data_IF_231352316789
#
_entry.id   IF_231352316789
#
_cell.length_a   1.000
_cell.length_b   1.000
_cell.length_c   1.000
_cell.angle_alpha   90.00
_cell.angle_beta   90.00
_cell.angle_gamma   90.00
#
_symmetry.space_group_name_H-M   'P 1'
#
loop_
_entity.id
_entity.type
_entity.pdbx_description
1 polymer ?
#
# COMPACT_ATOMS: atom_id res chain seq x y z
N UNK A 1 -11.44 39.00 86.21
CA UNK A 1 -12.12 40.34 84.79
C UNK A 1 -11.36 40.88 84.62
N UNK A 2 -12.16 41.32 83.48
CA UNK A 2 -11.46 41.36 81.68
C UNK A 2 -10.65 42.56 81.69
N UNK A 3 -9.64 42.35 81.16
CA UNK A 3 -9.23 43.52 79.98
C UNK A 3 -8.58 42.76 78.57
N UNK A 4 -8.30 43.05 77.39
CA UNK A 4 -7.95 42.31 75.99
C UNK A 4 -6.94 43.49 75.18
N UNK A 5 -6.08 42.79 75.25
CA UNK A 5 -5.08 43.97 74.40
C UNK A 5 -5.80 44.04 72.57
N UNK A 6 -5.90 45.09 72.11
CA UNK A 6 -6.11 44.78 70.79
C UNK A 6 -5.17 45.43 69.47
N UNK A 7 -4.65 44.72 69.24
CA UNK A 7 -3.01 45.17 68.25
C UNK A 7 -3.79 45.23 66.79
N UNK A 8 -3.40 46.12 66.30
CA UNK A 8 -3.34 46.34 65.27
C UNK A 8 -3.24 45.17 64.02
N UNK A 9 -4.13 45.34 62.75
CA UNK A 9 -3.60 44.43 61.72
C UNK A 9 -4.06 45.08 60.35
N UNK A 10 -2.79 44.84 59.17
CA UNK A 10 -2.76 46.24 57.91
C UNK A 10 -3.78 45.08 56.88
N UNK A 11 -4.58 46.29 55.79
CA UNK A 11 -5.50 45.61 54.97
C UNK A 11 -4.47 44.93 53.97
N UNK A 12 -5.12 44.02 53.42
CA UNK A 12 -4.44 42.69 52.91
C UNK A 12 -5.30 43.15 50.85
N UNK A 13 -4.87 43.45 50.25
CA UNK A 13 -5.17 43.51 48.93
C UNK A 13 -5.52 42.64 48.65
N UNK A 14 -7.04 42.19 48.10
CA UNK A 14 -7.80 40.89 47.22
C UNK A 14 -7.44 41.30 45.75
N UNK A 15 -6.33 40.43 45.31
CA UNK A 15 -5.86 40.34 44.06
C UNK A 15 -7.21 39.45 43.51
N UNK A 16 -8.14 39.84 42.54
CA UNK A 16 -9.25 39.17 41.68
C UNK A 16 -7.95 38.38 40.78
N UNK A 17 -8.09 37.21 40.71
CA UNK A 17 -7.83 36.18 39.83
C UNK A 17 -8.89 35.82 38.63
N UNK A 18 -8.57 36.04 37.43
CA UNK A 18 -9.24 36.16 36.12
C UNK A 18 -9.36 34.96 35.53
N UNK A 19 -10.84 34.29 35.61
CA UNK A 19 -10.76 32.77 34.92
C UNK A 19 -10.41 32.97 33.33
N UNK A 20 -9.60 31.93 33.75
CA UNK A 20 -8.44 31.47 32.41
C UNK A 20 -9.63 30.77 31.49
N UNK A 21 -10.08 31.09 30.15
CA UNK A 21 -11.10 30.53 29.59
C UNK A 21 -10.31 29.65 28.66
N UNK A 22 -10.67 28.52 28.69
CA UNK A 22 -10.59 26.98 28.17
C UNK A 22 -10.56 27.10 27.07
N UNK A 23 -10.16 27.47 25.95
CA UNK A 23 -10.74 27.10 24.93
C UNK A 23 -10.99 25.47 24.34
N UNK A 24 -12.22 25.09 24.01
CA UNK A 24 -12.32 24.09 23.40
C UNK A 24 -11.10 23.65 22.27
N UNK A 25 -10.46 22.60 22.78
CA UNK A 25 -9.18 22.31 21.59
C UNK A 25 -10.48 21.61 20.99
N UNK A 26 -10.14 21.98 19.28
CA UNK A 26 -11.18 21.47 18.08
C UNK A 26 -10.34 20.11 17.87
N UNK A 27 -10.72 18.64 18.11
CA UNK A 27 -10.13 17.56 18.42
C UNK A 27 -10.42 17.63 16.91
N UNK A 28 -9.48 17.43 15.70
CA UNK A 28 -9.04 17.27 14.45
C UNK A 28 -9.78 15.90 14.32
N UNK A 29 -10.72 15.43 14.15
CA UNK A 29 -10.51 14.00 13.26
C UNK A 29 -9.87 14.20 12.17
N UNK A 30 -9.05 13.23 12.66
CA UNK A 30 -7.79 12.70 11.37
C UNK A 30 -8.76 11.60 10.88
N UNK A 31 -9.50 12.00 9.91
CA UNK A 31 -9.94 11.13 9.03
C UNK A 31 -8.58 10.34 7.74
N UNK A 32 -8.22 9.44 8.20
CA UNK A 32 -7.07 8.98 7.50
C UNK A 32 -8.16 8.40 6.18
N UNK A 33 -7.33 9.51 5.57
CA UNK A 33 -7.78 8.70 3.99
C UNK A 33 -7.25 7.53 3.65
N UNK A 34 -7.59 6.25 3.90
CA UNK A 34 -7.55 5.37 3.17
C UNK A 34 -7.27 4.63 2.14
N UNK A 35 -6.15 4.97 1.32
CA UNK A 35 -5.46 4.71 0.00
C UNK A 35 -5.29 3.47 -0.06
N UNK A 36 -6.51 2.30 -0.50
CA UNK A 36 -5.96 1.07 -1.09
C UNK A 36 -4.90 0.75 -2.47
N UNK A 37 -3.99 0.16 -1.93
CA UNK A 37 -2.79 0.28 -3.17
C UNK A 37 -3.70 -0.05 -4.36
N UNK A 38 -2.50 0.06 -5.59
CA UNK A 38 -2.72 -0.18 -7.04
C UNK A 38 -3.41 -1.51 -6.96
N UNK A 39 -2.27 -2.57 -6.45
CA UNK A 39 -2.71 -4.05 -7.21
C UNK A 39 -4.17 -4.51 -6.37
N UNK A 40 -4.32 -3.62 -4.79
CA UNK A 40 -5.63 -3.92 -4.34
C UNK A 40 -7.08 -3.56 -4.88
N UNK A 41 -6.49 -2.57 -5.72
CA UNK A 41 -8.10 -1.68 -6.25
C UNK A 41 -8.11 -2.26 -7.76
N UNK A 42 -7.27 -3.36 -8.64
CA UNK A 42 -6.64 -4.26 -9.86
C UNK A 42 -7.04 -5.67 -9.03
N UNK A 43 -7.06 -5.71 -8.11
CA UNK A 43 -7.55 -7.51 -7.72
C UNK A 43 -5.87 -8.04 -8.03
N UNK A 44 -4.71 -7.31 -8.28
CA UNK A 44 -3.73 -8.27 -8.61
C UNK A 44 -3.25 -8.79 -7.36
N UNK A 45 -2.53 -9.97 -7.36
CA UNK A 45 -2.01 -10.30 -5.80
C UNK A 45 -0.57 -10.63 -6.39
N UNK A 46 0.08 -10.30 -4.86
CA UNK A 46 1.73 -10.37 -5.50
C UNK A 46 2.23 -11.38 -4.03
N UNK A 47 2.94 -11.97 -3.75
CA UNK A 47 3.34 -12.84 -3.03
C UNK A 47 5.11 -12.20 -3.33
N UNK A 48 5.66 -11.65 -2.65
CA UNK A 48 7.54 -11.22 -2.41
C UNK A 48 8.28 -12.07 -2.34
N UNK A 49 9.42 -12.01 -2.75
CA UNK A 49 10.93 -12.59 -2.46
C UNK A 49 10.69 -14.00 -2.07
N UNK A 50 9.59 -15.02 -2.83
CA UNK A 50 9.14 -15.96 -2.61
C UNK A 50 10.04 -17.26 -2.27
N UNK A 51 10.01 -18.44 -1.17
CA UNK A 51 10.99 -18.80 -0.91
C UNK A 51 10.99 -20.21 -2.27
N UNK A 52 12.24 -20.66 -1.70
CA UNK A 52 12.47 -22.27 -3.09
C UNK A 52 11.51 -22.80 -2.90
N UNK A 53 11.14 -23.35 -1.48
CA UNK A 53 10.20 -24.39 -0.45
C UNK A 53 8.93 -23.69 -1.81
N UNK A 54 8.67 -22.84 -1.84
CA UNK A 54 7.12 -22.34 -2.03
C UNK A 54 7.12 -22.65 -3.64
N UNK A 55 7.75 -22.15 -4.37
CA UNK A 55 8.43 -22.35 -5.75
C UNK A 55 8.12 -24.00 -6.13
N UNK A 56 9.21 -24.58 -5.15
CA UNK A 56 9.21 -26.17 -5.52
C UNK A 56 7.80 -26.52 -5.41
N UNK A 57 6.71 -26.35 -4.43
CA UNK A 57 5.62 -26.31 -4.32
C UNK A 57 4.68 -26.59 -5.63
N UNK A 58 5.02 -25.38 -6.07
CA UNK A 58 3.78 -24.90 -7.39
C UNK A 58 4.38 -25.92 -8.41
N UNK A 59 5.59 -26.06 -8.57
CA UNK A 59 6.33 -26.93 -10.17
C UNK A 59 6.55 -25.41 -10.74
N UNK A 60 7.32 -24.93 -10.36
CA UNK A 60 7.45 -23.04 -11.42
C UNK A 60 8.96 -23.45 -12.28
N UNK A 61 9.47 -24.52 -12.21
CA UNK A 61 10.31 -25.43 -13.33
C UNK A 61 9.74 -26.07 -14.30
N UNK A 62 8.15 -25.96 -14.34
CA UNK A 62 7.74 -26.42 -15.20
C UNK A 62 6.81 -25.74 -16.28
N UNK A 63 6.80 -24.47 -15.43
CA UNK A 63 5.91 -23.40 -16.09
C UNK A 63 6.37 -22.82 -17.74
N UNK A 64 5.75 -22.40 -18.33
CA UNK A 64 6.30 -21.98 -19.89
C UNK A 64 6.94 -20.54 -19.09
N UNK A 65 8.01 -20.35 -20.24
CA UNK A 65 8.80 -19.32 -19.62
C UNK A 65 8.51 -18.05 -20.97
N UNK A 66 8.97 -17.00 -20.68
CA UNK A 66 8.57 -15.88 -21.71
C UNK A 66 10.01 -14.77 -21.16
N UNK A 67 10.55 -14.04 -22.60
CA UNK A 67 11.70 -13.55 -22.06
C UNK A 67 11.61 -12.04 -22.96
N UNK A 68 12.25 -11.14 -22.76
CA UNK A 68 12.14 -9.71 -23.46
C UNK A 68 13.30 -9.11 -22.89
N UNK A 69 13.46 -7.76 -23.77
CA UNK A 69 14.30 -6.52 -23.69
C UNK A 69 13.91 -5.55 -23.11
N UNK A 70 14.21 -4.23 -23.00
CA UNK A 70 13.71 -2.82 -23.14
C UNK A 70 12.05 -2.77 -24.21
N UNK A 71 11.05 -2.67 -23.75
CA UNK A 71 10.21 -2.22 -24.26
C UNK A 71 8.80 -1.53 -24.05
N UNK A 72 7.94 -1.38 -24.33
CA UNK A 72 6.50 -0.94 -24.06
C UNK A 72 5.88 -2.33 -24.90
N UNK A 73 4.77 -2.65 -23.71
CA UNK A 73 3.42 -3.96 -25.17
C UNK A 73 2.21 -3.83 -24.05
N UNK A 74 1.24 -3.26 -24.71
CA UNK A 74 -0.18 -3.56 -24.09
C UNK A 74 -0.24 -4.80 -24.05
N UNK A 75 -1.41 -5.26 -22.85
CA UNK A 75 -1.23 -6.60 -22.35
C UNK A 75 -3.27 -6.78 -21.87
N UNK A 76 -3.61 -7.60 -21.98
CA UNK A 76 -4.94 -7.82 -21.91
C UNK A 76 -5.33 -9.32 -21.58
N UNK A 77 -5.90 -9.73 -20.28
CA UNK A 77 -5.66 -10.77 -19.98
C UNK A 77 -7.23 -11.55 -19.95
N UNK A 78 -6.90 -12.57 -20.56
CA UNK A 78 -8.20 -13.41 -20.90
C UNK A 78 -8.68 -14.03 -20.12
N UNK A 79 -7.90 -14.43 -19.21
CA UNK A 79 -8.19 -15.19 -18.51
C UNK A 79 -7.00 -15.31 -17.12
N UNK A 80 -6.94 -15.68 -15.68
CA UNK A 80 -6.26 -15.47 -14.63
C UNK A 80 -4.90 -16.40 -15.21
N UNK A 81 -3.90 -15.16 -14.49
CA UNK A 81 -2.29 -15.74 -15.04
C UNK A 81 -1.72 -15.85 -13.61
N UNK A 82 -0.67 -16.54 -13.38
CA UNK A 82 0.01 -16.77 -12.33
C UNK A 82 1.49 -16.79 -12.64
N UNK A 83 2.13 -15.42 -12.59
CA UNK A 83 3.47 -15.01 -12.84
C UNK A 83 4.82 -15.49 -11.62
N UNK A 84 5.45 -15.62 -12.26
CA UNK A 84 6.93 -15.63 -11.18
C UNK A 84 7.99 -14.79 -12.09
N UNK A 85 8.53 -14.15 -11.60
CA UNK A 85 9.90 -12.88 -12.09
C UNK A 85 10.91 -13.37 -11.49
N UNK A 86 11.53 -14.11 -12.87
CA UNK A 86 13.41 -14.99 -12.56
C UNK A 86 13.84 -13.70 -12.60
N UNK A 87 13.80 -13.04 -12.90
CA UNK A 87 15.08 -11.56 -13.30
C UNK A 87 14.33 -10.41 -13.96
N UNK A 88 14.55 -9.11 -13.73
CA UNK A 88 14.51 -7.87 -14.34
C UNK A 88 13.65 -7.44 -13.30
N UNK A 89 12.63 -6.37 -13.94
CA UNK A 89 11.32 -5.43 -13.61
C UNK A 89 10.93 -5.08 -14.36
N UNK A 90 9.46 -5.24 -14.06
CA UNK A 90 8.15 -4.91 -14.76
C UNK A 90 6.88 -3.68 -14.23
N UNK A 91 7.12 -2.53 -14.95
CA UNK A 91 6.09 -1.82 -14.57
C UNK A 91 4.39 -2.05 -15.55
N UNK A 92 3.42 -2.17 -14.67
CA UNK A 92 2.22 -2.48 -15.04
C UNK A 92 1.67 -0.70 -14.69
N UNK A 93 1.04 -0.60 -15.45
CA UNK A 93 0.05 0.45 -15.71
C UNK A 93 -1.41 0.21 -16.09
N UNK A 94 -2.06 -0.30 -15.05
CA UNK A 94 -3.86 -0.21 -15.34
C UNK A 94 -4.41 0.62 -16.51
N UNK A 95 -5.27 0.29 -17.55
CA UNK A 95 -5.61 1.09 -18.07
C UNK A 95 -7.35 1.58 -17.19
N UNK A 96 -7.26 2.99 -17.49
CA UNK A 96 -8.05 3.79 -17.01
C UNK A 96 -7.75 4.54 -15.38
N UNK A 97 -6.51 3.96 -15.03
CA UNK A 97 -5.97 4.83 -13.69
C UNK A 97 -5.71 6.17 -14.22
N UNK A 98 -6.88 7.00 -12.85
CA UNK A 98 -6.95 8.39 -13.32
C UNK A 98 -6.37 9.24 -13.13
N UNK A 99 -5.18 8.99 -12.57
CA UNK A 99 -3.63 9.76 -12.39
C UNK A 99 -2.17 8.93 -13.03
N UNK A 100 -1.95 10.14 -13.60
CA UNK A 100 -0.57 9.04 -14.52
C UNK A 100 0.15 8.50 -13.22
N UNK A 101 0.13 9.00 -12.35
CA UNK A 101 1.39 8.76 -11.18
C UNK A 101 1.08 6.83 -10.35
N UNK A 102 0.02 6.58 -10.84
CA UNK A 102 -0.68 4.95 -10.54
C UNK A 102 -0.20 3.87 -11.16
N UNK A 103 1.11 3.17 -10.71
CA UNK A 103 1.73 1.75 -11.23
C UNK A 103 1.63 1.17 -10.53
N UNK A 104 1.79 -0.20 -10.75
CA UNK A 104 2.31 -1.54 -9.98
C UNK A 104 3.74 -1.95 -10.32
N UNK A 105 5.00 -2.05 -9.65
CA UNK A 105 6.07 -2.81 -9.56
C UNK A 105 6.33 -4.23 -9.06
N UNK A 106 6.74 -4.97 -10.26
CA UNK A 106 6.91 -6.10 -9.49
C UNK A 106 8.38 -6.57 -9.95
N UNK A 107 9.65 -7.16 -9.57
CA UNK A 107 10.92 -7.51 -9.78
C UNK A 107 11.16 -8.85 -9.44
N UNK A 108 12.15 -9.37 -9.37
CA UNK A 108 12.88 -10.39 -9.68
C UNK A 108 12.15 -11.60 -7.85
N UNK A 109 11.94 -12.23 -7.98
CA UNK A 109 11.43 -13.27 -6.34
C UNK A 109 10.12 -12.40 -6.44
N UNK A 110 9.73 -11.52 -7.11
CA UNK A 110 8.04 -11.45 -6.89
C UNK A 110 7.01 -12.93 -7.63
N UNK A 111 6.38 -13.29 -6.71
CA UNK A 111 4.84 -14.05 -7.55
C UNK A 111 3.49 -13.03 -7.71
N UNK A 112 3.32 -12.99 -8.63
CA UNK A 112 2.02 -12.10 -9.17
C UNK A 112 0.90 -13.05 -9.63
N UNK A 113 -0.49 -12.64 -9.28
CA UNK A 113 -1.23 -13.22 -10.19
C UNK A 113 -2.09 -11.87 -11.17
N UNK A 114 -1.98 -12.26 -12.25
CA UNK A 114 -3.44 -10.90 -12.37
C UNK A 114 -4.51 -11.95 -12.52
N UNK A 115 -5.61 -11.20 -12.46
CA UNK A 115 -6.93 -11.42 -12.38
C UNK A 115 -7.44 -11.45 -14.32
N UNK A 116 -8.02 -12.17 -14.78
CA UNK A 116 -9.05 -11.97 -15.79
C UNK A 116 -9.50 -10.77 -16.19
N UNK A 117 -9.79 -10.27 -17.62
CA UNK A 117 -10.52 -8.70 -17.78
C UNK A 117 -9.26 -7.48 -17.38
N UNK A 118 -7.94 -7.81 -17.11
CA UNK A 118 -7.26 -6.76 -16.64
C UNK A 118 -6.65 -6.11 -18.16
N UNK A 119 -6.60 -5.29 -17.79
CA UNK A 119 -6.10 -4.76 -19.15
C UNK A 119 -4.48 -3.66 -19.13
N UNK A 120 -3.52 -3.33 -19.33
CA UNK A 120 -2.90 -2.83 -18.84
C UNK A 120 -1.80 -2.17 -19.59
N UNK A 121 -1.05 -1.49 -19.70
CA UNK A 121 0.27 -1.52 -20.43
C UNK A 121 1.46 -1.71 -19.67
N UNK A 122 2.41 -2.54 -20.37
CA UNK A 122 3.77 -3.02 -19.53
C UNK A 122 4.99 -2.70 -20.07
N UNK A 123 5.52 -2.05 -18.83
CA UNK A 123 6.81 -1.21 -19.34
C UNK A 123 7.98 -2.17 -18.81
N UNK A 124 9.10 -2.23 -19.49
CA UNK A 124 10.07 -2.95 -19.45
C UNK A 124 11.04 -2.14 -19.74
N UNK A 125 12.31 -1.79 -18.70
CA UNK A 125 13.41 -1.08 -18.66
C UNK A 125 15.00 -1.94 -18.70
N UNK A 126 14.84 -3.32 -18.76
CA UNK A 126 16.28 -3.83 -19.61
C UNK A 126 15.84 -5.14 -19.75
N UNK A 127 16.38 -6.31 -19.79
CA UNK A 127 16.43 -7.66 -19.88
C UNK A 127 15.64 -8.00 -18.45
N UNK A 128 14.86 -9.11 -19.11
CA UNK A 128 13.41 -9.37 -18.23
C UNK A 128 13.16 -10.94 -18.75
N UNK A 129 12.66 -11.87 -17.28
CA UNK A 129 12.54 -13.53 -17.61
C UNK A 129 10.83 -13.47 -16.73
N UNK A 130 10.34 -14.39 -17.05
CA UNK A 130 9.33 -14.74 -16.29
C UNK A 130 9.16 -16.17 -16.78
N UNK A 131 8.50 -16.66 -15.93
CA UNK A 131 7.62 -17.62 -15.48
C UNK A 131 6.08 -17.54 -15.50
N UNK A 132 4.92 -18.61 -16.65
CA UNK A 132 3.64 -18.55 -15.93
C UNK A 132 3.24 -19.41 -16.55
N UNK A 133 2.02 -19.17 -15.99
CA UNK A 133 0.81 -20.54 -16.06
C UNK A 133 -0.81 -19.45 -16.25
N UNK A 134 -1.45 -20.04 -16.95
CA UNK A 134 -2.80 -20.40 -17.07
C UNK A 134 -3.46 -20.73 -15.78
N UNK A 135 -4.38 -20.25 -14.98
CA UNK A 135 -5.42 -20.67 -14.15
C UNK A 135 -6.48 -21.40 -14.94
N UNK A 136 -7.03 -22.38 -15.07
CA UNK A 136 -8.52 -23.20 -15.07
C UNK A 136 -9.55 -22.16 -14.32
N UNK A 137 -10.53 -22.17 -15.12
CA UNK A 137 -11.89 -21.87 -13.64
C UNK A 137 -12.09 -23.46 -12.89
N UNK A 138 -12.01 -22.99 -11.95
CA UNK A 138 -12.14 -23.56 -10.59
C UNK A 138 -11.03 -24.03 -10.08
N UNK A 139 -9.97 -23.38 -10.27
CA UNK A 139 -8.18 -24.02 -9.37
C UNK A 139 -8.31 -23.05 -7.90
N UNK A 140 -9.38 -22.26 -7.66
CA UNK A 140 -9.33 -22.00 -6.06
C UNK A 140 -8.99 -22.31 -4.94
#
# INVERSE_FOLDING_TARGET
>A
MATTSIGSTPLRSLHLASPVRKTPQLAVRACVTFRRSVEEIYNVRVERNVSKERLDELGVEHWSTWKTGKCQVPWDWQVDQQVYIVSGEVRVVPEGAKSGDRYMRFVAGDLVRYPKWLEADMFFNGPYEERYRFRAYGDD
#
